data_IF_499186201600
#
_entry.id   IF_499186201600
#
_cell.length_a   1.000
_cell.length_b   1.000
_cell.length_c   1.000
_cell.angle_alpha   90.00
_cell.angle_beta   90.00
_cell.angle_gamma   90.00
#
_symmetry.space_group_name_H-M   'P 1'
#
loop_
_entity.id
_entity.type
_entity.pdbx_description
1 polymer ?
#
# COMPACT_ATOMS: atom_id res chain seq x y z
N UNK A 1 -26.55 22.29 -1.20
CA UNK A 1 -26.14 22.20 -2.54
C UNK A 1 -24.72 22.21 -2.79
N UNK A 2 -24.06 20.47 -2.89
CA UNK A 2 -23.08 20.14 -2.92
C UNK A 2 -23.23 18.38 -3.33
N UNK A 3 -23.05 18.77 -4.94
CA UNK A 3 -23.18 18.10 -5.91
C UNK A 3 -22.53 17.50 -7.14
N UNK A 4 -21.91 19.09 -7.36
CA UNK A 4 -20.90 19.57 -8.34
C UNK A 4 -19.18 18.59 -8.47
N UNK A 5 -18.82 18.52 -7.95
CA UNK A 5 -17.67 18.05 -7.30
C UNK A 5 -17.41 16.20 -7.89
N UNK A 6 -18.15 15.13 -7.76
CA UNK A 6 -18.32 13.53 -7.53
C UNK A 6 -18.25 13.52 -9.80
N UNK A 7 -18.75 14.24 -10.42
CA UNK A 7 -18.77 14.16 -11.64
C UNK A 7 -17.41 14.37 -12.91
N UNK A 8 -16.45 14.62 -12.04
CA UNK A 8 -14.92 14.55 -13.07
C UNK A 8 -13.99 13.30 -12.64
N UNK A 9 -14.73 12.58 -11.59
CA UNK A 9 -14.09 10.94 -11.79
C UNK A 9 -14.68 10.06 -12.83
N UNK A 10 -14.22 10.42 -14.23
CA UNK A 10 -14.63 9.62 -15.52
C UNK A 10 -14.26 8.44 -15.07
N UNK A 11 -14.52 7.07 -14.98
CA UNK A 11 -14.48 5.76 -14.92
C UNK A 11 -13.77 5.29 -16.49
N UNK A 12 -12.88 4.62 -16.54
CA UNK A 12 -12.27 4.30 -18.01
C UNK A 12 -13.10 2.86 -18.41
N UNK A 13 -14.39 2.78 -17.30
CA UNK A 13 -15.06 1.55 -17.80
C UNK A 13 -16.45 2.33 -18.34
N UNK A 14 -16.53 3.69 -18.17
CA UNK A 14 -17.42 4.45 -18.83
C UNK A 14 -17.42 5.02 -20.41
N UNK A 15 -15.97 5.19 -20.58
CA UNK A 15 -15.43 5.86 -21.66
C UNK A 15 -14.77 4.29 -22.81
N UNK A 16 -14.63 3.44 -21.95
CA UNK A 16 -14.40 1.99 -23.35
C UNK A 16 -15.10 2.13 -24.06
N UNK A 17 -16.57 1.72 -23.71
CA UNK A 17 -17.54 1.70 -24.84
C UNK A 17 -17.77 2.81 -25.84
N UNK A 18 -16.68 3.51 -25.89
CA UNK A 18 -16.68 4.89 -26.97
C UNK A 18 -15.55 5.03 -27.49
N UNK A 19 -14.63 4.63 -27.20
CA UNK A 19 -13.19 4.46 -27.76
C UNK A 19 -12.90 3.45 -28.98
N UNK A 20 -13.91 2.54 -28.47
CA UNK A 20 -13.39 1.58 -29.75
C UNK A 20 -13.79 2.09 -31.42
N UNK A 21 -14.36 3.29 -31.13
CA UNK A 21 -15.59 3.69 -32.40
C UNK A 21 -14.83 5.12 -33.20
N UNK A 22 -14.25 5.73 -32.25
CA UNK A 22 -13.52 7.24 -32.90
C UNK A 22 -12.35 7.58 -32.66
N UNK A 23 -11.70 7.87 -33.94
CA UNK A 23 -10.44 8.42 -33.59
C UNK A 23 -10.32 10.11 -32.48
N UNK A 24 -11.40 10.81 -32.64
CA UNK A 24 -11.69 11.52 -31.21
C UNK A 24 -11.32 11.14 -30.14
N UNK A 25 -11.84 10.06 -29.73
CA UNK A 25 -11.87 9.81 -27.82
C UNK A 25 -10.21 9.25 -28.02
N UNK A 26 -9.61 8.40 -28.38
CA UNK A 26 -8.12 8.33 -28.72
C UNK A 26 -7.46 9.94 -28.27
N UNK A 27 -7.78 10.46 -28.62
CA UNK A 27 -6.78 12.04 -28.45
C UNK A 27 -7.85 11.98 -26.49
N UNK A 28 -8.60 12.05 -26.41
CA UNK A 28 -9.25 12.52 -24.96
C UNK A 28 -8.80 11.73 -23.68
N UNK A 29 -8.69 10.22 -24.56
CA UNK A 29 -7.84 9.46 -23.04
C UNK A 29 -6.53 10.13 -23.07
N UNK A 30 -5.85 10.39 -23.67
CA UNK A 30 -4.57 10.69 -23.33
C UNK A 30 -4.32 11.64 -22.55
N UNK A 31 -4.82 12.68 -22.37
CA UNK A 31 -4.94 14.20 -21.04
C UNK A 31 -5.54 12.92 -19.72
N UNK A 32 -6.01 12.09 -19.78
CA UNK A 32 -7.04 11.41 -18.62
C UNK A 32 -5.75 12.09 -17.49
N UNK A 33 -6.09 12.35 -16.40
CA UNK A 33 -5.57 12.41 -15.07
C UNK A 33 -5.61 11.06 -14.31
N UNK A 34 -6.56 10.41 -14.44
CA UNK A 34 -6.84 9.35 -13.45
C UNK A 34 -6.98 7.92 -14.45
N UNK A 35 -6.42 7.37 -14.31
CA UNK A 35 -6.04 6.10 -15.05
C UNK A 35 -6.69 4.69 -13.98
N UNK A 36 -7.97 3.96 -14.16
CA UNK A 36 -8.78 3.41 -13.33
C UNK A 36 -8.88 1.96 -13.87
N UNK A 37 -8.18 1.48 -13.81
CA UNK A 37 -8.21 -0.01 -14.16
C UNK A 37 -9.19 -1.18 -12.79
N UNK A 38 -10.32 -0.75 -13.00
CA UNK A 38 -10.87 -1.71 -11.66
C UNK A 38 -11.80 -2.95 -11.86
N UNK A 39 -12.26 -3.88 -10.85
CA UNK A 39 -12.93 -4.53 -11.50
C UNK A 39 -13.77 -4.74 -12.92
N UNK A 40 -14.54 -3.57 -13.02
CA UNK A 40 -15.16 -3.39 -14.22
C UNK A 40 -14.23 -3.28 -15.74
N UNK A 41 -13.00 -2.87 -15.42
CA UNK A 41 -12.43 -2.54 -16.55
C UNK A 41 -11.99 -4.19 -16.95
N UNK A 42 -11.48 -5.59 -15.76
CA UNK A 42 -11.75 -6.10 -16.14
C UNK A 42 -12.57 -7.33 -16.95
N UNK A 43 -13.83 -7.22 -16.11
CA UNK A 43 -15.13 -7.17 -16.71
C UNK A 43 -15.35 -7.53 -18.32
N UNK A 44 -15.06 -6.16 -18.90
CA UNK A 44 -15.14 -5.47 -19.65
C UNK A 44 -14.20 -6.66 -20.84
N UNK A 45 -12.98 -6.37 -20.22
CA UNK A 45 -12.29 -7.41 -21.42
C UNK A 45 -11.93 -8.77 -21.44
N UNK A 46 -13.00 -9.29 -20.52
CA UNK A 46 -12.87 -10.92 -20.15
C UNK A 46 -13.35 -11.62 -21.50
N UNK A 47 -12.52 -12.85 -21.77
CA UNK A 47 -13.74 -13.55 -22.45
C UNK A 47 -14.25 -14.36 -22.05
N UNK A 48 -15.48 -15.05 -22.45
CA UNK A 48 -16.23 -16.29 -21.80
C UNK A 48 -16.29 -16.62 -20.45
N UNK A 49 -15.19 -17.33 -20.51
CA UNK A 49 -14.51 -18.09 -19.16
C UNK A 49 -13.48 -17.61 -18.86
N UNK A 50 -12.21 -16.72 -19.50
CA UNK A 50 -11.09 -16.32 -18.76
C UNK A 50 -10.32 -14.70 -19.31
N UNK A 51 -9.31 -14.45 -18.96
CA UNK A 51 -8.95 -13.13 -19.25
C UNK A 51 -7.99 -13.01 -20.21
N UNK A 52 -7.89 -12.35 -20.95
CA UNK A 52 -6.45 -12.29 -21.69
C UNK A 52 -5.65 -11.51 -21.59
N UNK A 53 -4.57 -12.09 -20.38
CA UNK A 53 -4.15 -11.46 -19.80
C UNK A 53 -3.03 -10.35 -20.71
N UNK A 54 -2.65 -10.94 -21.82
CA UNK A 54 -1.39 -10.62 -23.42
C UNK A 54 -2.62 -9.45 -23.28
N UNK A 55 -3.57 -9.62 -24.07
CA UNK A 55 -4.11 -8.35 -24.56
C UNK A 55 -4.48 -7.30 -23.95
N UNK A 56 -4.85 -7.11 -22.38
CA UNK A 56 -5.07 -6.62 -21.09
C UNK A 56 -3.48 -5.69 -21.16
N UNK A 57 -2.56 -6.74 -21.28
CA UNK A 57 -0.76 -5.90 -20.92
C UNK A 57 -1.06 -5.40 -22.08
N UNK A 58 -1.31 -5.26 -23.37
CA UNK A 58 -0.91 -4.69 -24.37
C UNK A 58 -1.80 -3.58 -24.56
N UNK A 59 -3.29 -3.91 -23.76
CA UNK A 59 -4.01 -2.30 -23.93
C UNK A 59 -3.62 -1.19 -22.71
N UNK A 60 -3.17 -1.72 -21.78
CA UNK A 60 -2.23 -1.12 -20.48
C UNK A 60 -1.46 -0.21 -21.18
N UNK A 61 -0.54 -1.21 -21.49
CA UNK A 61 0.81 -0.87 -21.86
C UNK A 61 0.80 0.12 -23.41
N UNK A 62 -0.31 0.24 -24.19
CA UNK A 62 -0.31 0.77 -25.43
C UNK A 62 -1.28 2.30 -24.41
N UNK A 63 -1.92 2.17 -23.52
CA UNK A 63 -2.11 3.88 -22.76
C UNK A 63 -1.30 4.81 -22.45
N UNK A 64 -0.73 3.65 -21.07
CA UNK A 64 0.98 4.62 -20.57
C UNK A 64 0.87 4.78 -22.05
N UNK A 65 1.69 4.07 -22.93
CA UNK A 65 3.10 4.33 -23.71
C UNK A 65 2.85 5.88 -24.81
N UNK A 66 1.42 6.07 -24.83
CA UNK A 66 0.64 7.01 -25.87
C UNK A 66 0.20 8.27 -25.23
N UNK A 67 -0.47 8.12 -23.52
CA UNK A 67 -0.41 9.09 -22.51
C UNK A 67 0.46 10.43 -22.85
N UNK A 68 -0.74 11.74 -22.82
CA UNK A 68 0.55 12.48 -23.13
C UNK A 68 -0.11 13.73 -21.93
N UNK A 69 0.87 13.99 -20.93
CA UNK A 69 0.18 14.94 -19.90
C UNK A 69 0.56 14.26 -18.17
N UNK A 70 0.25 14.96 -17.15
CA UNK A 70 0.02 14.13 -15.88
C UNK A 70 -1.01 13.65 -15.75
N UNK A 71 -0.44 12.32 -15.04
CA UNK A 71 -1.23 11.03 -14.53
C UNK A 71 -1.19 11.64 -12.80
N UNK A 72 -2.79 11.75 -12.12
CA UNK A 72 -3.00 11.91 -11.04
C UNK A 72 -2.94 10.57 -10.16
N UNK A 73 -3.80 10.12 -10.42
CA UNK A 73 -4.15 8.64 -10.13
C UNK A 73 -4.15 7.52 -10.61
N UNK A 74 -3.12 6.72 -10.62
CA UNK A 74 -2.94 5.25 -11.49
C UNK A 74 -3.84 4.06 -10.02
N UNK A 75 -4.95 3.76 -9.99
CA UNK A 75 -5.45 2.39 -9.71
C UNK A 75 -5.18 1.54 -10.90
N UNK A 76 -4.90 0.25 -10.05
CA UNK A 76 -4.39 -1.27 -10.80
C UNK A 76 -5.48 -2.30 -9.61
N UNK A 77 -6.31 -3.24 -9.91
CA UNK A 77 -6.86 -4.32 -9.43
C UNK A 77 -7.24 -5.44 -10.32
N UNK A 78 -5.99 -6.17 -9.96
CA UNK A 78 -5.87 -7.90 -10.59
C UNK A 78 -6.80 -8.36 -10.07
N UNK A 79 -7.78 -8.91 -10.98
CA UNK A 79 -9.15 -10.12 -10.49
C UNK A 79 -8.50 -11.37 -9.42
N UNK A 80 -9.31 -12.22 -8.94
CA UNK A 80 -8.54 -13.64 -9.01
C UNK A 80 -8.84 -14.19 -10.53
N UNK A 81 -8.36 -14.90 -11.18
CA UNK A 81 -8.09 -16.07 -12.16
C UNK A 81 -7.68 -17.39 -11.43
N UNK A 82 -8.46 -18.07 -11.04
CA UNK A 82 -7.68 -19.21 -10.66
C UNK A 82 -7.51 -20.21 -11.46
N UNK A 83 -7.47 -20.27 -12.21
CA UNK A 83 -7.49 -21.28 -13.96
C UNK A 83 -6.14 -20.91 -14.64
N UNK A 84 -5.02 -19.66 -14.59
CA UNK A 84 -4.48 -18.81 -15.09
C UNK A 84 -3.26 -18.46 -14.82
N UNK A 85 -1.91 -18.92 -14.83
CA UNK A 85 -0.64 -18.01 -14.56
C UNK A 85 -1.19 -16.98 -15.38
N UNK A 86 -0.38 -15.61 -14.54
CA UNK A 86 -0.88 -14.40 -15.23
C UNK A 86 0.87 -13.77 -14.79
N UNK A 87 0.81 -12.52 -15.72
CA UNK A 87 2.01 -11.80 -16.22
C UNK A 87 1.56 -10.37 -16.25
N UNK A 88 2.25 -9.12 -15.71
CA UNK A 88 1.96 -7.99 -15.84
C UNK A 88 2.99 -7.17 -16.20
N UNK A 89 3.21 -5.93 -17.16
CA UNK A 89 3.93 -5.11 -17.30
C UNK A 89 4.32 -4.36 -16.40
N UNK A 90 4.09 -4.33 -15.21
CA UNK A 90 3.92 -3.22 -13.76
C UNK A 90 5.45 -2.86 -13.70
N UNK A 91 5.93 -3.42 -13.55
CA UNK A 91 7.78 -2.88 -13.86
C UNK A 91 7.72 -1.94 -14.68
N UNK A 92 7.45 -2.03 -16.03
CA UNK A 92 7.39 -0.98 -17.29
C UNK A 92 6.63 -0.13 -16.94
N UNK A 93 5.03 -0.37 -16.16
CA UNK A 93 4.20 0.68 -15.74
C UNK A 93 4.43 1.62 -15.01
N UNK A 94 5.39 1.19 -13.66
CA UNK A 94 5.59 2.01 -12.76
C UNK A 94 6.95 2.87 -13.57
N UNK A 95 7.50 2.61 -14.13
CA UNK A 95 8.36 3.20 -14.74
C UNK A 95 8.20 4.48 -15.45
N UNK A 96 7.08 4.23 -16.51
CA UNK A 96 6.25 5.73 -17.10
C UNK A 96 5.86 6.05 -15.97
N UNK A 97 5.15 5.91 -14.96
CA UNK A 97 4.19 6.60 -13.53
C UNK A 97 5.18 7.55 -13.14
N UNK A 98 6.52 6.98 -12.80
CA UNK A 98 7.33 7.99 -12.17
C UNK A 98 7.83 9.16 -12.64
N UNK A 99 7.35 9.61 -14.17
CA UNK A 99 7.79 10.64 -14.89
C UNK A 99 6.45 11.21 -15.23
N UNK A 100 5.07 10.63 -14.48
CA UNK A 100 4.07 11.53 -15.23
C UNK A 100 3.22 12.09 -14.20
N UNK A 101 4.09 12.71 -13.15
CA UNK A 101 3.82 13.89 -11.68
C UNK A 101 2.36 12.94 -10.86
N UNK A 102 2.82 11.35 -10.50
CA UNK A 102 1.55 10.82 -10.21
C UNK A 102 1.67 10.74 -8.89
N UNK A 103 1.12 11.37 -8.08
CA UNK A 103 -0.26 11.69 -6.72
C UNK A 103 -0.37 10.43 -6.26
N UNK A 104 -1.35 9.31 -6.53
CA UNK A 104 -1.71 8.50 -5.83
C UNK A 104 -1.39 7.14 -6.83
N UNK A 105 -1.46 6.31 -5.95
CA UNK A 105 -1.18 4.83 -6.60
C UNK A 105 -1.81 4.32 -5.66
N UNK A 106 -3.14 2.90 -6.30
CA UNK A 106 -3.52 1.88 -5.76
C UNK A 106 -3.37 0.67 -6.60
N UNK A 107 -2.74 -0.05 -5.88
CA UNK A 107 -2.02 -1.64 -6.38
C UNK A 107 -2.73 -3.22 -5.30
N UNK A 108 -3.54 -3.59 -5.98
CA UNK A 108 -4.62 -4.57 -5.60
C UNK A 108 -4.44 -5.66 -6.64
N UNK A 109 -3.60 -7.00 -5.85
CA UNK A 109 -3.54 -8.07 -6.65
C UNK A 109 -4.30 -9.34 -5.99
N UNK A 110 -5.35 -9.59 -6.49
CA UNK A 110 -6.18 -10.92 -6.10
C UNK A 110 -6.07 -11.87 -7.02
N UNK A 111 -5.13 -11.88 -8.00
CA UNK A 111 -4.71 -12.97 -8.60
C UNK A 111 -4.28 -14.42 -7.74
N UNK A 112 -4.67 -15.22 -8.00
CA UNK A 112 -4.34 -16.67 -7.09
C UNK A 112 -2.78 -16.60 -7.79
N UNK A 113 -2.21 -17.14 -7.00
CA UNK A 113 0.15 -17.88 -6.82
C UNK A 113 0.18 -18.20 -6.07
N UNK A 114 0.93 -19.29 -6.08
CA UNK A 114 1.96 -20.05 -5.32
C UNK A 114 2.55 -19.29 -3.79
N UNK A 115 3.01 -18.05 -4.19
CA UNK A 115 3.73 -16.80 -3.58
C UNK A 115 3.28 -15.85 -3.97
N UNK A 116 3.40 -14.85 -3.23
CA UNK A 116 3.21 -13.15 -3.43
C UNK A 116 3.69 -12.58 -4.17
N UNK A 117 3.68 -11.81 -5.39
CA UNK A 117 4.19 -10.84 -5.90
C UNK A 117 5.06 -10.13 -5.93
N UNK A 118 6.30 -9.86 -6.12
CA UNK A 118 7.35 -8.80 -5.91
C UNK A 118 7.00 -8.07 -6.72
N UNK A 119 6.95 -6.63 -5.21
CA UNK A 119 6.90 -5.16 -5.68
C UNK A 119 7.91 -4.55 -6.43
N UNK A 120 7.96 -4.40 -8.05
CA UNK A 120 9.37 -3.15 -8.44
C UNK A 120 9.55 -2.23 -8.03
N UNK A 121 11.13 -2.43 -7.82
CA UNK A 121 11.45 -1.39 -7.16
C UNK A 121 11.47 -0.11 -7.68
N UNK A 122 10.50 -0.01 -9.13
CA UNK A 122 10.39 1.37 -9.86
C UNK A 122 9.58 2.12 -9.16
N UNK A 123 8.49 1.86 -8.28
CA UNK A 123 7.25 2.17 -7.29
C UNK A 123 8.18 3.42 -6.61
N UNK A 124 9.27 2.85 -5.91
CA UNK A 124 10.21 4.46 -5.04
C UNK A 124 11.10 5.42 -6.10
N UNK A 125 10.82 5.56 -7.46
CA UNK A 125 10.70 6.32 -8.27
C UNK A 125 9.94 7.57 -8.57
N UNK A 126 8.37 7.03 -8.05
CA UNK A 126 7.52 8.04 -8.05
C UNK A 126 7.31 9.31 -6.91
N UNK A 127 8.36 10.16 -7.06
CA UNK A 127 8.93 10.60 -6.61
C UNK A 127 7.67 11.90 -5.49
N UNK A 128 6.34 12.36 -6.87
CA UNK A 128 5.77 12.91 -6.29
C UNK A 128 4.25 12.79 -5.57
N UNK A 129 4.44 11.40 -4.88
CA UNK A 129 3.71 10.47 -4.52
C UNK A 129 3.32 10.55 -3.61
N UNK A 130 1.77 10.65 -3.15
CA UNK A 130 1.39 11.56 -1.98
C UNK A 130 0.53 10.27 -0.99
N UNK A 131 -0.25 9.66 -2.17
CA UNK A 131 -0.73 8.54 -1.26
C UNK A 131 -0.23 7.01 -2.10
N UNK A 132 -0.32 6.03 -1.08
CA UNK A 132 0.16 4.65 -1.42
C UNK A 132 -0.68 3.96 -0.79
N UNK A 133 -1.46 3.05 -2.01
CA UNK A 133 -1.93 1.81 -1.19
C UNK A 133 -1.11 0.45 -2.37
N UNK A 134 -1.37 -0.44 -1.48
CA UNK A 134 -0.23 -2.20 -1.72
C UNK A 134 -1.29 -3.11 -1.01
N UNK A 135 -1.45 -3.95 -1.55
CA UNK A 135 -3.02 -5.12 -1.14
C UNK A 135 -2.12 -6.54 -2.41
N UNK A 136 -1.51 -7.18 -1.20
CA UNK A 136 -1.50 -8.84 -2.14
C UNK A 136 0.25 -8.43 -2.60
N UNK A 137 0.78 -8.20 -2.12
CA UNK A 137 2.40 -8.16 -2.57
C UNK A 137 3.55 -8.52 -1.47
N UNK A 138 4.66 -8.85 -2.03
CA UNK A 138 5.74 -8.88 -1.27
C UNK A 138 6.38 -7.56 -1.78
N UNK A 139 6.91 -7.02 -0.76
CA UNK A 139 8.12 -5.56 -0.52
C UNK A 139 9.68 -5.91 -0.50
N UNK A 140 10.10 -5.30 -0.92
CA UNK A 140 11.77 -5.38 -0.74
C UNK A 140 12.02 -3.82 -0.52
N UNK A 141 13.23 -4.25 0.01
CA UNK A 141 14.19 -2.77 0.41
C UNK A 141 14.01 -1.41 -0.42
N UNK A 142 13.73 -0.54 -0.10
CA UNK A 142 14.13 0.22 -0.68
C UNK A 142 14.81 0.45 -1.49
N UNK A 143 15.78 0.89 -2.39
CA UNK A 143 16.84 1.19 -3.30
C UNK A 143 17.92 2.12 -1.75
N UNK A 144 19.51 1.78 -2.08
CA UNK A 144 19.49 2.67 -0.68
C UNK A 144 20.09 4.01 -1.11
N UNK A 145 19.73 4.68 -2.41
CA UNK A 145 19.60 6.17 -3.05
C UNK A 145 18.06 6.52 -3.18
N UNK A 146 17.36 5.53 -2.59
CA UNK A 146 15.50 6.18 -3.06
C UNK A 146 15.27 7.82 -1.68
N UNK A 147 14.95 8.49 -3.11
CA UNK A 147 14.11 9.97 -2.57
C UNK A 147 12.82 9.41 -3.11
N UNK A 148 12.29 8.76 -3.38
CA UNK A 148 10.95 8.62 -3.88
C UNK A 148 9.78 8.63 -3.01
N UNK A 149 9.92 8.80 -1.80
CA UNK A 149 8.95 8.73 -0.63
C UNK A 149 8.83 9.99 0.05
N UNK A 150 9.79 10.78 -0.55
CA UNK A 150 9.47 12.24 0.15
C UNK A 150 7.91 13.29 0.71
N UNK A 151 7.08 13.07 -0.39
CA UNK A 151 5.87 13.78 -0.45
C UNK A 151 4.93 12.90 0.12
N UNK A 152 4.99 11.51 0.93
CA UNK A 152 4.18 10.16 0.78
C UNK A 152 3.43 10.50 2.38
N UNK A 153 1.97 11.05 2.19
CA UNK A 153 1.63 11.73 3.80
C UNK A 153 0.50 10.18 4.30
N UNK A 154 0.43 9.06 3.12
CA UNK A 154 -0.55 7.90 3.53
C UNK A 154 0.45 6.76 2.68
N UNK A 155 0.23 6.15 3.64
CA UNK A 155 0.81 4.84 3.28
C UNK A 155 -0.20 3.81 3.70
N UNK A 156 -1.17 2.63 3.28
CA UNK A 156 -1.90 1.56 3.28
C UNK A 156 -1.30 0.58 2.49
N UNK A 157 -0.80 -0.41 3.56
CA UNK A 157 -0.41 -2.08 3.24
C UNK A 157 -1.29 -3.28 3.65
N UNK A 158 -2.20 -3.63 3.17
CA UNK A 158 -2.70 -4.72 3.45
C UNK A 158 -2.21 -6.30 2.55
N UNK A 159 -2.53 -7.01 3.08
CA UNK A 159 -1.83 -8.57 3.55
C UNK A 159 -0.47 -8.63 2.43
N UNK A 160 0.22 -7.32 2.80
CA UNK A 160 1.61 -7.28 2.41
C UNK A 160 2.68 -8.26 3.13
N UNK A 161 3.58 -8.97 2.66
CA UNK A 161 4.72 -9.65 3.21
C UNK A 161 6.01 -8.60 2.84
N UNK A 162 6.47 -8.17 4.00
CA UNK A 162 7.77 -7.96 4.01
C UNK A 162 8.49 -8.10 5.68
N UNK A 163 9.94 -7.47 5.39
CA UNK A 163 11.12 -8.31 6.98
C UNK A 163 10.90 -6.66 7.82
N UNK A 164 11.49 -6.68 8.78
CA UNK A 164 11.52 -5.84 9.48
C UNK A 164 12.35 -4.64 9.16
N UNK A 165 13.79 -4.73 8.73
CA UNK A 165 14.34 -3.88 8.46
C UNK A 165 13.96 -3.31 6.86
N UNK A 166 13.10 -4.18 6.05
CA UNK A 166 12.53 -4.15 5.05
C UNK A 166 11.77 -2.71 4.88
N UNK A 167 10.68 -2.78 6.33
CA UNK A 167 9.87 -1.69 6.52
C UNK A 167 10.64 -0.71 7.27
N UNK A 168 11.41 -0.49 8.03
CA UNK A 168 12.34 0.54 8.53
C UNK A 168 13.12 1.55 7.27
N UNK A 169 13.53 0.62 6.52
CA UNK A 169 13.98 1.52 5.18
C UNK A 169 12.67 2.12 4.39
N UNK A 170 11.44 1.25 4.35
CA UNK A 170 10.55 2.10 4.13
C UNK A 170 9.71 3.22 4.40
N UNK A 171 10.07 3.63 5.80
CA UNK A 171 9.37 4.50 6.47
C UNK A 171 10.74 5.34 6.48
N UNK A 172 11.93 5.28 6.71
CA UNK A 172 12.88 6.00 6.45
C UNK A 172 12.51 6.94 5.53
N UNK A 173 12.42 6.06 3.95
CA UNK A 173 12.26 6.73 3.13
C UNK A 173 10.82 7.81 2.89
N UNK A 174 9.95 7.74 4.35
CA UNK A 174 8.35 8.44 3.82
C UNK A 174 8.46 9.63 5.17
N UNK A 175 10.06 10.98 5.02
CA UNK A 175 9.72 11.42 5.97
C UNK A 175 8.35 12.69 5.83
N UNK A 176 7.41 12.77 5.45
CA UNK A 176 6.23 13.42 5.36
C UNK A 176 4.89 12.56 5.65
N UNK A 177 5.27 11.35 6.28
CA UNK A 177 4.12 10.02 6.67
C UNK A 177 3.18 10.53 7.35
N UNK A 178 2.03 11.50 7.01
CA UNK A 178 0.93 11.34 8.20
C UNK A 178 0.46 10.46 8.83
N UNK A 179 -0.52 9.53 7.66
CA UNK A 179 -0.81 8.26 7.91
C UNK A 179 -0.21 7.27 7.38
N UNK A 180 -0.39 5.81 8.58
CA UNK A 180 -0.25 4.75 8.05
C UNK A 180 -1.28 3.73 8.52
N UNK A 181 -1.55 2.81 7.51
CA UNK A 181 -2.54 1.64 8.20
C UNK A 181 -1.81 0.40 7.27
N UNK A 182 -1.29 -0.60 8.46
CA UNK A 182 -1.33 -2.10 8.34
C UNK A 182 -2.64 -2.75 8.30
N UNK A 183 -2.88 -4.05 7.69
CA UNK A 183 -3.67 -5.13 8.25
C UNK A 183 -3.05 -6.26 6.93
N UNK A 184 -3.51 -7.16 8.28
CA UNK A 184 -3.00 -8.16 8.34
C UNK A 184 -1.47 -8.67 7.27
N UNK A 185 -0.55 -7.74 7.71
CA UNK A 185 0.62 -8.06 7.23
C UNK A 185 1.49 -8.53 7.72
N UNK A 186 2.30 -9.66 6.47
CA UNK A 186 3.26 -11.11 7.11
C UNK A 186 4.57 -10.83 7.50
N UNK A 187 5.22 -11.77 7.59
CA UNK A 187 6.66 -11.81 7.14
C UNK A 187 7.62 -10.64 8.34
N UNK A 188 7.27 -10.63 9.60
CA UNK A 188 7.82 -10.22 10.55
C UNK A 188 8.09 -11.31 11.23
N UNK A 189 9.01 -12.02 10.78
CA UNK A 189 9.49 -13.41 11.06
C UNK A 189 10.72 -13.77 11.56
N UNK A 190 11.55 -12.26 12.07
CA UNK A 190 12.78 -12.92 12.11
C UNK A 190 13.33 -12.36 13.45
N UNK A 191 12.53 -12.79 14.85
CA UNK A 191 12.96 -12.22 15.77
C UNK A 191 13.22 -13.57 16.97
N UNK A 192 14.30 -14.15 15.96
CA UNK A 192 15.18 -14.59 17.12
C UNK A 192 16.08 -14.24 17.86
N UNK A 193 15.90 -14.35 19.00
CA UNK A 193 16.06 -14.59 20.09
C UNK A 193 14.71 -15.41 21.18
N UNK A 194 15.32 -16.28 21.27
CA UNK A 194 13.72 -17.01 22.29
C UNK A 194 14.35 -17.48 23.56
N UNK A 195 14.53 -16.04 24.27
CA UNK A 195 14.60 -15.45 25.72
C UNK A 195 14.86 -14.75 26.13
N UNK A 196 13.84 -13.81 26.33
CA UNK A 196 13.81 -12.41 27.39
C UNK A 196 12.36 -11.92 27.13
N UNK A 197 11.41 -11.73 28.20
CA UNK A 197 10.26 -11.17 28.14
C UNK A 197 10.54 -9.73 27.02
N UNK A 198 9.85 -9.86 26.30
CA UNK A 198 9.61 -8.19 25.71
C UNK A 198 9.99 -6.85 25.78
N UNK A 199 9.77 -6.56 26.77
CA UNK A 199 10.32 -5.44 27.34
C UNK A 199 11.84 -5.22 27.57
N UNK A 200 12.73 -6.14 27.73
CA UNK A 200 14.16 -5.82 28.22
C UNK A 200 15.42 -5.54 27.18
N UNK A 201 14.83 -6.02 25.70
CA UNK A 201 15.80 -5.11 24.68
C UNK A 201 14.79 -3.82 24.44
N UNK A 202 15.77 -2.75 24.70
CA UNK A 202 15.44 -0.93 24.06
C UNK A 202 16.05 -1.70 22.93
N UNK A 203 15.16 -1.31 22.21
CA UNK A 203 15.61 -1.24 20.53
C UNK A 203 16.59 -0.17 21.08
N UNK A 204 17.68 -0.52 20.25
CA UNK A 204 18.78 0.49 19.83
C UNK A 204 17.89 1.79 18.72
N UNK A 205 16.46 2.19 19.15
CA UNK A 205 15.72 3.35 18.36
C UNK A 205 16.95 4.11 17.71
N UNK A 206 18.18 3.85 16.33
CA UNK A 206 18.65 4.37 15.99
C UNK A 206 18.12 5.88 15.88
N UNK A 207 18.70 6.92 16.73
CA UNK A 207 18.01 8.18 17.36
C UNK A 207 18.20 8.72 15.92
N UNK A 208 18.13 8.39 14.76
CA UNK A 208 18.47 9.34 13.84
C UNK A 208 17.30 9.61 13.24
N UNK A 209 16.08 8.22 13.28
CA UNK A 209 14.82 8.30 12.27
C UNK A 209 13.61 8.38 13.05
N UNK A 210 13.03 9.29 13.06
CA UNK A 210 11.89 9.83 14.07
C UNK A 210 10.84 10.03 12.64
N UNK A 211 9.67 9.51 13.21
CA UNK A 211 8.08 10.03 12.28
C UNK A 211 7.87 11.54 12.91
N UNK A 212 7.98 12.19 12.38
CA UNK A 212 7.85 13.57 13.14
C UNK A 212 6.52 14.18 12.34
N UNK A 213 6.00 13.72 11.68
CA UNK A 213 4.94 14.19 10.68
C UNK A 213 3.71 12.99 11.36
N UNK A 214 3.37 12.08 11.89
CA UNK A 214 2.68 10.59 11.63
C UNK A 214 2.10 11.12 12.88
N UNK A 215 0.55 11.58 12.68
CA UNK A 215 -0.77 11.55 13.59
C UNK A 215 -1.83 10.48 14.06
N UNK A 216 -2.07 9.61 12.51
CA UNK A 216 -2.58 8.57 12.53
C UNK A 216 -1.98 7.27 12.57
N UNK A 217 -2.07 6.08 12.85
CA UNK A 217 -1.23 5.05 12.43
C UNK A 217 -2.77 4.05 12.70
N UNK A 218 -2.43 3.05 12.02
CA UNK A 218 -3.93 1.82 12.25
C UNK A 218 -2.85 0.24 11.52
N UNK A 219 -3.60 -0.72 12.62
CA UNK A 219 -2.94 -2.01 12.71
C UNK A 219 -3.92 -3.06 13.13
N UNK A 220 -4.31 -3.59 12.08
CA UNK A 220 -4.76 -4.46 11.95
C UNK A 220 -4.74 -6.64 11.51
N UNK A 221 -5.77 -7.33 12.01
CA UNK A 221 -5.17 -8.20 12.01
C UNK A 221 -3.99 -9.07 12.79
N UNK A 222 -4.09 -7.93 14.22
CA UNK A 222 -2.40 -8.85 14.94
C UNK A 222 -3.23 -10.33 15.62
N UNK A 223 -2.14 -10.96 15.52
CA UNK A 223 -2.60 -12.58 16.02
C UNK A 223 -1.70 -12.50 17.39
N UNK A 224 -0.94 -11.01 17.93
CA UNK A 224 -0.08 -11.46 19.09
C UNK A 224 1.07 -12.05 19.13
N UNK A 225 1.71 -12.14 17.51
CA UNK A 225 3.37 -12.54 17.61
C UNK A 225 4.16 -11.54 18.42
N UNK A 226 5.47 -11.86 18.78
CA UNK A 226 6.16 -10.57 19.41
C UNK A 226 6.35 -10.29 18.18
N UNK A 227 6.66 -10.26 17.12
CA UNK A 227 7.02 -9.38 16.24
C UNK A 227 6.27 -7.92 15.75
N UNK A 228 4.94 -8.44 15.28
CA UNK A 228 3.96 -7.84 15.67
C UNK A 228 3.65 -6.65 16.53
N UNK A 229 4.02 -7.09 17.79
CA UNK A 229 4.08 -6.32 19.24
C UNK A 229 5.30 -5.72 19.03
N UNK A 230 6.55 -5.69 18.42
CA UNK A 230 7.65 -4.91 18.94
C UNK A 230 7.46 -4.02 17.38
N UNK A 231 6.83 -4.55 16.08
CA UNK A 231 6.72 -3.29 15.02
C UNK A 231 5.29 -2.61 15.48
N UNK A 232 4.65 -2.65 16.64
CA UNK A 232 3.64 -1.44 17.33
C UNK A 232 4.50 -0.97 18.05
N UNK A 233 5.70 -1.27 19.09
CA UNK A 233 6.42 -0.61 19.79
C UNK A 233 7.53 0.40 18.95
N UNK A 234 7.74 -0.08 17.90
CA UNK A 234 9.17 0.71 17.03
C UNK A 234 7.96 2.02 16.47
N UNK A 235 6.58 1.68 16.02
CA UNK A 235 6.09 2.94 15.14
C UNK A 235 5.84 3.70 16.78
N UNK A 236 5.35 3.77 17.47
CA UNK A 236 4.97 4.37 18.61
C UNK A 236 5.90 5.32 19.74
N UNK A 237 7.71 4.15 19.12
CA UNK A 237 8.39 4.82 19.76
C UNK A 237 9.27 5.70 18.87
N UNK A 238 9.10 5.71 17.89
CA UNK A 238 9.39 6.75 16.59
C UNK A 238 8.78 7.66 16.67
N UNK A 239 7.24 7.71 16.80
CA UNK A 239 6.04 8.86 16.07
C UNK A 239 6.10 9.73 17.55
N UNK A 240 6.68 10.71 17.00
CA UNK A 240 6.98 12.50 17.68
C UNK A 240 5.59 13.28 18.13
N UNK A 241 4.61 12.90 16.99
CA UNK A 241 3.55 13.57 17.14
C UNK A 241 2.13 12.50 17.09
N UNK A 242 2.13 11.18 16.83
CA UNK A 242 1.01 10.58 17.03
C UNK A 242 0.51 11.04 17.99
N UNK A 243 -1.23 11.16 17.47
CA UNK A 243 -2.73 11.19 18.12
C UNK A 243 -3.32 9.88 18.34
N UNK A 244 -3.21 9.27 17.46
CA UNK A 244 -4.50 7.98 17.41
C UNK A 244 -3.47 6.68 16.88
N UNK A 245 -3.85 6.18 17.60
CA UNK A 245 -2.91 4.66 17.19
C UNK A 245 -3.95 3.77 17.35
N UNK A 246 -4.77 3.13 16.40
CA UNK A 246 -5.46 2.58 16.62
C UNK A 246 -5.13 0.52 15.77
N UNK A 247 -5.85 -0.30 16.63
CA UNK A 247 -5.76 -1.57 16.65
C UNK A 247 -6.60 -2.65 16.83
N UNK A 248 -6.43 -3.82 16.27
CA UNK A 248 -7.98 -4.90 15.92
C UNK A 248 -6.89 -6.30 16.13
N UNK A 249 -7.03 -6.94 17.09
CA UNK A 249 -6.52 -8.14 17.22
C UNK A 249 -7.61 -9.21 15.94
N UNK A 250 -7.18 -10.32 15.24
CA UNK A 250 -7.97 -11.27 14.57
C UNK A 250 -7.48 -12.68 15.18
N UNK A 251 -8.34 -12.93 15.33
CA UNK A 251 -8.70 -14.36 15.61
C UNK A 251 -8.32 -15.18 16.81
N UNK A 252 -8.08 -13.84 17.75
CA UNK A 252 -7.66 -14.64 19.05
C UNK A 252 -8.89 -14.72 20.40
N UNK A 253 -8.55 -15.72 20.63
CA UNK A 253 -9.85 -15.91 22.15
C UNK A 253 -9.01 -14.81 23.47
N UNK A 254 -10.53 -14.62 23.44
CA UNK A 254 -10.59 -13.43 24.77
C UNK A 254 -9.77 -13.53 25.64
N UNK A 255 -8.73 -14.24 26.11
CA UNK A 255 -7.51 -14.67 27.15
C UNK A 255 -6.23 -13.78 26.74
N UNK A 256 -6.03 -14.37 25.25
CA UNK A 256 -5.26 -13.93 24.46
C UNK A 256 -5.37 -12.31 23.93
N UNK A 257 -6.32 -11.98 23.32
CA UNK A 257 -6.44 -10.86 23.22
C UNK A 257 -6.27 -9.68 24.41
N UNK A 258 -6.94 -9.90 25.52
CA UNK A 258 -6.67 -9.57 26.71
C UNK A 258 -4.57 -9.03 27.15
N UNK A 259 -4.29 -10.26 26.78
CA UNK A 259 -2.72 -9.99 26.96
C UNK A 259 -2.34 -9.61 26.10
N UNK A 260 -2.09 -9.11 24.72
CA UNK A 260 -1.74 -8.25 23.99
C UNK A 260 -2.47 -6.92 24.12
N UNK A 261 -3.74 -7.10 24.97
CA UNK A 261 -4.40 -5.15 24.95
C UNK A 261 -3.41 -4.89 26.39
N UNK A 262 -2.47 -5.56 27.46
CA UNK A 262 -2.43 -4.96 28.36
C UNK A 262 -1.11 -4.84 27.74
N UNK A 263 0.24 -5.48 27.15
CA UNK A 263 0.98 -5.27 26.46
C UNK A 263 1.69 -4.00 25.93
N UNK A 264 0.30 -3.61 24.45
CA UNK A 264 0.42 -2.80 24.03
C UNK A 264 0.46 -1.21 24.67
N UNK A 265 -1.18 -1.21 25.71
CA UNK A 265 -1.24 -0.31 26.51
C UNK A 265 -0.20 0.11 26.90
N UNK A 266 0.67 -0.34 27.65
CA UNK A 266 1.78 -0.65 28.54
C UNK A 266 3.39 0.37 27.31
N UNK A 267 3.03 0.50 26.45
CA UNK A 267 4.49 0.40 25.75
C UNK A 267 4.53 1.82 25.65
N UNK A 268 6.28 2.03 26.29
CA UNK A 268 6.45 3.63 26.15
C UNK A 268 6.19 4.41 24.57
N UNK A 269 5.58 5.61 24.69
CA UNK A 269 5.06 6.26 23.56
C UNK A 269 6.13 7.69 23.54
N UNK A 270 6.76 7.87 22.03
CA UNK A 270 7.08 9.26 22.05
C UNK A 270 6.31 10.64 22.09
N UNK A 271 5.05 10.08 21.87
CA UNK A 271 4.04 11.18 21.95
C UNK A 271 3.55 11.28 23.16
N UNK A 272 3.25 12.34 24.10
CA UNK A 272 2.12 12.57 24.86
C UNK A 272 0.80 12.56 25.03
N UNK A 273 0.86 12.88 23.58
CA UNK A 273 -0.38 13.15 23.14
C UNK A 273 -1.55 11.74 22.67
N UNK A 274 -0.45 10.51 22.53
CA UNK A 274 -0.68 8.97 21.65
C UNK A 274 -1.71 8.50 22.43
N UNK A 275 -3.20 8.24 22.00
CA UNK A 275 -4.01 7.68 22.52
C UNK A 275 -3.91 6.00 21.46
N UNK A 276 -3.94 4.96 22.34
CA UNK A 276 -3.73 3.58 21.79
C UNK A 276 -5.42 3.20 22.00
N UNK A 277 -5.64 2.73 20.74
CA UNK A 277 -7.62 3.05 21.22
C UNK A 277 -7.83 0.92 20.42
N UNK A 278 -8.19 0.21 20.77
CA UNK A 278 -8.61 -1.07 20.82
C UNK A 278 -9.84 -0.79 19.84
N UNK A 279 -10.44 -1.67 18.84
CA UNK A 279 -11.55 -1.32 17.67
C UNK A 279 -11.34 -2.54 18.30
N UNK A 280 -12.99 -2.51 18.54
CA UNK A 280 -14.09 -3.93 18.50
C UNK A 280 -13.92 -5.01 17.18
N UNK A 281 -14.01 -6.18 17.71
CA UNK A 281 -14.39 -7.20 17.00
C UNK A 281 -15.42 -7.48 16.29
#
# INVERSE_FOLDING_TARGET
MASSESSKKIQVSMLAKTSVLSRKWRRNWLSLKYLIFNKAFWEEHKSSTYFDWKRINEIISGILLHHNGPVHEFYLHVPNDPDQEFYLNLSQWLSFLSRAAIKKITLVNLAKADSLPIMPSHIFSCNELVDLKIVYYALNAPPSDCLGFAYLQNLELLSVEFKHDVFRSLIASCPGLTQLKLKDCIGITNLITPNKSVLQHKFDYDNNFKLRHLLKAKITGITGSSAELKLVEYIVGISVKLTRFLFKCNNLDPSSELKVLRELLQLPRASKKAKLVCLAQ
#
